data_IF_928498289755
#
_entry.id   IF_928498289755
#
_cell.length_a   1.000
_cell.length_b   1.000
_cell.length_c   1.000
_cell.angle_alpha   90.00
_cell.angle_beta   90.00
_cell.angle_gamma   90.00
#
_symmetry.space_group_name_H-M   'P 1'
#
loop_
_entity.id
_entity.type
_entity.pdbx_description
1 polymer ?
#
# COMPACT_ATOMS: atom_id res chain seq x y z
N UNK A 1 15.40 24.01 -34.91
CA UNK A 1 16.02 22.66 -34.28
C UNK A 1 15.65 22.64 -32.80
N UNK A 2 16.50 23.87 -32.37
CA UNK A 2 16.50 24.19 -30.58
C UNK A 2 14.94 24.17 -30.32
N UNK A 3 14.33 25.40 -30.93
CA UNK A 3 12.53 25.22 -30.48
C UNK A 3 12.05 24.11 -30.41
N UNK A 4 12.11 22.92 -31.26
CA UNK A 4 11.68 21.62 -31.05
C UNK A 4 11.88 20.54 -30.01
N UNK A 5 13.37 20.64 -29.73
CA UNK A 5 14.04 19.82 -28.66
C UNK A 5 13.88 20.54 -27.50
N UNK A 6 13.28 21.77 -27.29
CA UNK A 6 12.41 22.70 -26.25
C UNK A 6 11.01 22.02 -25.53
N UNK A 7 10.46 22.11 -26.80
CA UNK A 7 9.08 21.49 -26.66
C UNK A 7 9.31 19.81 -26.45
N UNK A 8 9.86 19.19 -26.79
CA UNK A 8 10.17 17.68 -26.43
C UNK A 8 10.54 17.50 -25.27
N UNK A 9 11.70 18.23 -24.93
CA UNK A 9 12.45 18.31 -23.73
C UNK A 9 10.81 18.84 -22.04
N UNK A 10 10.00 19.58 -22.20
CA UNK A 10 9.42 20.15 -21.52
C UNK A 10 7.56 18.71 -22.00
N UNK A 11 7.92 17.93 -22.60
CA UNK A 11 7.00 17.40 -22.57
C UNK A 11 7.12 15.59 -22.39
N UNK A 12 8.27 15.34 -21.72
CA UNK A 12 9.26 14.76 -21.24
C UNK A 12 9.04 14.70 -19.71
N UNK A 13 9.19 16.06 -19.47
CA UNK A 13 9.11 16.42 -17.81
C UNK A 13 7.92 15.96 -17.58
N UNK A 14 6.55 16.75 -18.46
CA UNK A 14 5.20 16.74 -18.12
C UNK A 14 4.89 14.80 -18.31
N UNK A 15 5.58 14.07 -19.15
CA UNK A 15 5.28 12.99 -18.73
C UNK A 15 6.10 11.74 -17.66
N UNK A 16 6.82 12.34 -17.04
CA UNK A 16 7.88 12.15 -15.98
C UNK A 16 7.41 12.37 -14.72
N UNK A 17 6.46 13.31 -14.54
CA UNK A 17 6.00 14.15 -13.36
C UNK A 17 7.16 14.77 -12.70
N UNK A 18 8.51 14.69 -13.77
CA UNK A 18 9.52 15.53 -12.68
C UNK A 18 9.28 17.36 -12.91
N UNK A 19 9.90 17.93 -12.10
CA UNK A 19 10.12 19.65 -12.13
C UNK A 19 11.66 19.17 -12.55
N UNK A 20 12.18 20.34 -13.54
CA UNK A 20 13.81 20.08 -13.64
C UNK A 20 14.30 20.90 -12.57
N UNK A 21 13.52 21.68 -12.08
CA UNK A 21 14.55 22.40 -10.94
C UNK A 21 14.43 21.87 -9.27
N UNK A 22 13.43 20.28 -9.37
CA UNK A 22 13.68 20.19 -8.50
C UNK A 22 14.72 18.28 -8.76
N UNK A 23 14.70 17.70 -9.89
CA UNK A 23 15.84 17.24 -10.27
C UNK A 23 17.11 17.59 -10.03
N UNK A 24 17.64 18.92 -10.64
CA UNK A 24 18.89 19.91 -10.60
C UNK A 24 18.91 19.60 -8.89
N UNK A 25 17.63 20.20 -8.05
CA UNK A 25 18.34 20.01 -6.14
C UNK A 25 18.68 18.40 -5.94
N UNK A 26 17.89 17.72 -6.16
CA UNK A 26 18.16 16.12 -6.38
C UNK A 26 19.38 15.58 -6.80
N UNK A 27 19.57 16.16 -7.79
CA UNK A 27 21.59 15.64 -8.39
C UNK A 27 22.17 16.26 -7.25
N UNK A 28 22.36 17.99 -6.70
CA UNK A 28 23.04 18.57 -5.97
C UNK A 28 23.20 17.86 -4.51
N UNK A 29 21.89 17.33 -3.83
CA UNK A 29 21.64 16.74 -2.84
C UNK A 29 22.68 15.70 -2.71
N UNK A 30 22.16 14.71 -3.97
CA UNK A 30 23.43 13.36 -3.98
C UNK A 30 24.41 13.13 -3.98
N UNK A 31 25.46 14.84 -4.47
CA UNK A 31 26.50 14.61 -4.47
C UNK A 31 27.27 14.93 -2.85
N UNK A 32 26.39 15.26 -2.21
CA UNK A 32 26.62 15.74 -0.98
C UNK A 32 26.57 14.71 0.59
N UNK A 33 25.84 13.41 0.05
CA UNK A 33 26.02 12.42 0.88
C UNK A 33 26.66 11.14 0.55
N UNK A 34 27.77 11.34 -0.08
CA UNK A 34 28.52 10.20 0.25
C UNK A 34 29.75 10.42 1.35
N UNK A 35 30.03 10.97 2.36
CA UNK A 35 30.08 10.93 3.32
C UNK A 35 29.86 11.26 4.76
N UNK A 36 29.43 10.29 5.26
CA UNK A 36 29.03 9.69 6.23
C UNK A 36 28.39 8.94 6.88
N UNK A 37 29.12 7.63 7.45
CA UNK A 37 29.14 6.44 8.02
C UNK A 37 27.88 6.35 9.37
N UNK A 38 26.63 5.59 8.55
CA UNK A 38 25.74 5.27 9.38
C UNK A 38 25.90 3.73 9.69
N UNK A 39 26.02 4.04 11.00
CA UNK A 39 25.82 2.54 11.93
C UNK A 39 25.08 2.60 12.34
N UNK A 40 23.57 1.33 11.83
CA UNK A 40 22.49 1.25 12.16
C UNK A 40 22.67 0.60 13.79
N UNK A 41 22.27 1.62 15.21
CA UNK A 41 21.90 1.00 16.21
C UNK A 41 20.59 0.74 16.82
N UNK A 42 20.04 -0.41 16.64
CA UNK A 42 18.67 -1.24 16.86
C UNK A 42 17.97 -1.28 18.38
N UNK A 43 18.24 0.13 19.00
CA UNK A 43 17.76 0.18 20.24
C UNK A 43 16.67 0.39 20.38
N UNK A 44 15.71 0.85 20.27
CA UNK A 44 14.68 1.58 20.99
C UNK A 44 12.77 0.91 20.98
N UNK A 45 12.84 0.04 22.32
CA UNK A 45 11.53 -0.33 22.71
C UNK A 45 10.42 1.05 22.96
N UNK A 46 9.32 0.98 22.85
CA UNK A 46 8.51 1.77 23.04
C UNK A 46 6.65 1.14 23.93
N UNK A 47 6.90 1.14 24.84
CA UNK A 47 5.95 1.10 26.06
C UNK A 47 5.07 1.91 25.69
N UNK A 48 3.64 1.88 25.95
CA UNK A 48 2.72 1.94 25.46
C UNK A 48 1.80 2.15 26.65
N UNK A 49 2.01 3.50 27.22
CA UNK A 49 1.21 3.59 28.57
C UNK A 49 -0.47 3.64 27.94
N UNK A 50 -1.48 3.03 29.10
CA UNK A 50 -2.51 3.83 29.16
C UNK A 50 -3.53 4.62 28.39
N UNK A 51 -4.81 3.57 28.26
CA UNK A 51 -6.37 4.64 27.97
C UNK A 51 -7.21 3.82 28.79
N UNK A 52 -7.39 4.96 29.26
CA UNK A 52 -8.70 4.79 30.37
C UNK A 52 -9.93 4.09 29.82
N UNK A 53 -10.66 2.60 30.36
CA UNK A 53 -11.83 2.70 29.75
C UNK A 53 -13.11 3.58 30.31
N UNK A 54 -13.71 4.04 29.43
CA UNK A 54 -15.06 4.88 29.76
C UNK A 54 -16.59 3.85 30.20
N UNK A 55 -16.67 3.99 31.29
CA UNK A 55 -17.97 3.39 32.25
C UNK A 55 -18.25 1.60 32.03
N UNK A 56 -19.05 1.60 33.40
CA UNK A 56 -18.52 -0.03 33.30
C UNK A 56 -19.81 -0.63 33.14
N UNK A 57 -20.94 -0.21 32.49
CA UNK A 57 -22.36 -0.92 32.70
C UNK A 57 -22.47 -1.75 31.67
N UNK A 58 -21.85 -1.29 30.65
CA UNK A 58 -22.18 -1.97 28.74
C UNK A 58 -20.90 -2.83 28.39
N UNK A 59 -19.87 -2.86 28.91
CA UNK A 59 -18.71 -3.35 28.08
C UNK A 59 -18.69 -4.78 28.83
N UNK A 60 -18.71 -5.18 30.41
CA UNK A 60 -19.34 -6.43 30.52
C UNK A 60 -19.35 -7.54 29.80
N UNK A 61 -21.02 -6.62 29.15
CA UNK A 61 -22.24 -8.40 28.76
C UNK A 61 -21.70 -8.13 27.51
N UNK A 62 -20.64 -7.45 26.59
CA UNK A 62 -20.12 -7.43 25.11
C UNK A 62 -18.57 -8.20 25.07
N UNK A 63 -18.01 -7.98 26.76
CA UNK A 63 -16.46 -8.82 26.78
C UNK A 63 -17.12 -10.08 26.86
N UNK A 64 -18.28 -10.85 27.80
CA UNK A 64 -18.93 -12.14 27.83
C UNK A 64 -19.16 -12.97 26.93
N UNK A 65 -19.56 -12.01 25.92
CA UNK A 65 -19.84 -12.21 24.72
C UNK A 65 -19.18 -12.60 23.69
N UNK A 66 -18.28 -11.94 23.79
CA UNK A 66 -16.89 -12.35 22.92
C UNK A 66 -16.42 -13.67 23.24
N UNK A 67 -16.27 -13.52 24.70
CA UNK A 67 -15.47 -14.84 24.71
C UNK A 67 -16.09 -16.01 24.98
N UNK A 68 -17.57 -16.06 25.32
CA UNK A 68 -18.56 -16.82 24.74
C UNK A 68 -18.11 -17.33 22.87
N UNK A 69 -18.21 -16.34 22.28
CA UNK A 69 -17.77 -16.48 20.43
C UNK A 69 -16.69 -17.73 20.79
N UNK A 70 -15.43 -16.57 20.64
CA UNK A 70 -14.11 -17.40 21.16
C UNK A 70 -13.89 -18.73 21.35
N UNK A 71 -14.97 -19.06 22.95
CA UNK A 71 -14.70 -20.36 23.07
C UNK A 71 -15.02 -21.44 22.20
N UNK A 72 -16.08 -21.25 22.07
CA UNK A 72 -16.98 -22.48 20.72
C UNK A 72 -15.75 -22.31 19.26
N UNK A 73 -15.24 -21.38 19.12
CA UNK A 73 -14.39 -21.80 17.77
C UNK A 73 -12.86 -22.54 18.49
N UNK A 74 -12.52 -22.55 19.09
CA UNK A 74 -11.47 -23.34 20.01
C UNK A 74 -10.31 -22.37 19.90
N UNK A 75 -10.85 -20.94 19.90
CA UNK A 75 -9.26 -19.89 20.42
C UNK A 75 -8.56 -19.86 21.63
N UNK A 76 -9.23 -21.04 22.59
CA UNK A 76 -8.38 -21.10 24.09
C UNK A 76 -7.07 -21.53 23.88
N UNK A 77 -6.47 -21.72 22.78
CA UNK A 77 -5.14 -22.07 23.03
C UNK A 77 -4.08 -21.30 22.77
N UNK A 78 -4.78 -19.59 22.17
CA UNK A 78 -3.93 -18.64 22.15
C UNK A 78 -3.90 -17.86 23.79
N UNK A 79 -2.14 -17.85 24.06
CA UNK A 79 -2.38 -17.28 25.14
C UNK A 79 -2.76 -15.97 25.56
N UNK A 80 -3.05 -14.95 24.02
CA UNK A 80 -3.49 -13.65 24.17
C UNK A 80 -3.73 -13.36 22.97
N UNK A 81 -5.70 -13.63 23.17
CA UNK A 81 -6.38 -13.28 22.17
C UNK A 81 -5.80 -11.74 21.07
N UNK A 82 -5.51 -11.65 19.67
CA UNK A 82 -5.19 -10.25 19.08
C UNK A 82 -6.15 -9.31 19.34
N UNK A 83 -6.07 -8.02 19.85
CA UNK A 83 -6.99 -7.24 19.68
C UNK A 83 -8.00 -6.91 18.20
N UNK A 84 -7.54 -6.60 17.30
CA UNK A 84 -8.31 -7.25 15.93
C UNK A 84 -9.26 -7.95 15.95
N UNK A 85 -8.84 -8.90 16.30
CA UNK A 85 -10.03 -10.18 16.23
C UNK A 85 -10.99 -10.04 17.34
N UNK A 86 -10.58 -9.46 18.42
CA UNK A 86 -11.97 -9.00 19.25
C UNK A 86 -13.00 -8.02 18.80
N UNK A 87 -12.21 -7.00 17.58
CA UNK A 87 -12.74 -6.17 17.40
C UNK A 87 -13.77 -6.58 16.22
N UNK A 88 -13.35 -7.76 15.23
CA UNK A 88 -13.84 -8.65 14.43
C UNK A 88 -15.15 -9.33 14.63
N UNK A 89 -14.73 -9.82 16.15
CA UNK A 89 -15.92 -10.16 16.97
C UNK A 89 -16.82 -9.51 17.38
N UNK A 90 -17.09 -8.47 17.43
CA UNK A 90 -17.60 -7.40 18.38
C UNK A 90 -18.48 -7.18 17.14
N UNK A 91 -17.67 -6.63 15.88
CA UNK A 91 -18.33 -5.62 14.84
C UNK A 91 -19.61 -6.92 14.13
N UNK A 92 -18.64 -8.11 13.97
CA UNK A 92 -20.15 -9.32 13.53
C UNK A 92 -20.74 -9.46 14.65
N UNK A 93 -20.59 -9.23 15.54
CA UNK A 93 -21.83 -9.43 16.86
C UNK A 93 -23.33 -8.61 16.34
N UNK A 94 -22.66 -7.43 16.25
CA UNK A 94 -23.22 -6.34 15.63
C UNK A 94 -23.88 -6.40 14.45
N UNK A 95 -23.39 -6.99 13.49
CA UNK A 95 -24.01 -7.02 12.19
C UNK A 95 -25.04 -7.64 12.30
N UNK A 96 -24.82 -9.22 12.95
CA UNK A 96 -25.82 -10.94 13.24
C UNK A 96 -26.94 -10.14 14.23
N UNK A 97 -26.71 -9.12 15.18
CA UNK A 97 -28.11 -8.95 15.94
C UNK A 97 -28.92 -7.57 14.96
N UNK A 98 -28.46 -7.03 14.30
CA UNK A 98 -28.73 -5.94 13.01
C UNK A 98 -29.96 -6.87 12.11
N UNK A 99 -29.12 -7.46 11.68
CA UNK A 99 -30.17 -8.19 10.81
C UNK A 99 -31.17 -8.91 10.84
N UNK A 100 -31.38 -9.94 12.14
CA UNK A 100 -31.65 -10.21 12.45
C UNK A 100 -32.67 -10.07 13.86
N UNK A 101 -33.56 -8.93 13.23
CA UNK A 101 -34.51 -8.42 14.53
C UNK A 101 -35.43 -9.09 15.45
N UNK A 102 -35.97 -10.15 15.20
CA UNK A 102 -37.20 -11.18 15.53
C UNK A 102 -36.45 -12.05 16.52
N UNK A 103 -35.74 -11.70 17.22
CA UNK A 103 -35.54 -13.04 18.03
C UNK A 103 -34.13 -12.44 18.97
N UNK A 104 -34.65 -12.23 20.42
CA UNK A 104 -32.90 -11.57 21.14
C UNK A 104 -32.77 -12.41 21.63
N UNK A 105 -32.98 -13.95 21.57
CA UNK A 105 -31.54 -15.31 21.66
C UNK A 105 -30.39 -15.09 21.66
N UNK A 106 -29.71 -14.59 22.77
CA UNK A 106 -27.91 -14.49 22.54
C UNK A 106 -27.39 -15.74 21.87
N UNK A 107 -27.61 -16.86 22.34
CA UNK A 107 -27.70 -18.21 22.02
C UNK A 107 -27.66 -18.36 20.02
N UNK A 108 -28.86 -18.32 19.76
CA UNK A 108 -28.97 -18.43 18.14
C UNK A 108 -28.35 -16.99 18.19
N UNK A 109 -27.57 -15.97 18.09
CA UNK A 109 -26.80 -14.72 17.75
C UNK A 109 -25.44 -15.78 17.55
N UNK A 110 -25.00 -16.27 18.85
CA UNK A 110 -23.71 -16.61 19.22
C UNK A 110 -23.20 -18.14 17.73
N UNK A 111 -24.30 -19.12 17.83
CA UNK A 111 -24.58 -19.65 16.77
C UNK A 111 -23.99 -19.54 15.11
N UNK A 112 -24.80 -18.09 15.34
CA UNK A 112 -24.59 -17.49 13.75
C UNK A 112 -23.51 -16.82 13.30
N UNK A 113 -22.78 -16.17 14.37
CA UNK A 113 -21.66 -15.11 14.30
C UNK A 113 -20.49 -17.00 14.55
N UNK A 114 -20.62 -17.49 15.15
CA UNK A 114 -19.42 -19.04 14.90
C UNK A 114 -19.95 -19.52 13.56
N UNK A 115 -20.69 -19.78 12.94
CA UNK A 115 -20.67 -20.05 11.52
C UNK A 115 -20.46 -19.18 10.38
N UNK A 116 -20.53 -17.74 10.54
CA UNK A 116 -19.93 -17.31 9.39
C UNK A 116 -18.46 -17.45 9.68
N UNK A 117 -18.04 -17.19 11.26
CA UNK A 117 -16.56 -17.21 11.18
C UNK A 117 -16.06 -18.31 10.72
N UNK A 118 -17.13 -19.53 10.79
CA UNK A 118 -16.16 -20.91 10.30
C UNK A 118 -16.29 -20.95 8.47
N UNK A 119 -17.17 -20.10 8.27
CA UNK A 119 -17.10 -19.76 6.42
C UNK A 119 -16.20 -18.72 6.15
N UNK A 120 -15.65 -18.25 7.04
CA UNK A 120 -14.34 -17.45 6.45
C UNK A 120 -12.60 -18.13 6.06
N UNK A 121 -12.81 -19.12 7.46
CA UNK A 121 -11.59 -20.24 7.64
C UNK A 121 -11.88 -20.83 6.35
N UNK A 122 -12.99 -21.27 5.82
CA UNK A 122 -13.01 -21.87 4.48
C UNK A 122 -12.36 -20.88 3.03
N UNK A 123 -12.22 -19.92 3.10
CA UNK A 123 -11.90 -19.65 1.89
C UNK A 123 -10.41 -19.47 1.55
N UNK A 124 -10.30 -20.34 -0.02
CA UNK A 124 -9.22 -21.08 0.01
C UNK A 124 -8.33 -20.19 -0.18
N UNK A 125 -6.79 -20.09 0.12
CA UNK A 125 -5.54 -18.83 0.35
C UNK A 125 -5.31 -18.24 -0.86
N UNK A 126 -5.73 -19.22 -1.98
CA UNK A 126 -5.47 -18.27 -3.22
C UNK A 126 -6.47 -17.21 -3.64
N UNK A 127 -7.73 -17.45 -3.34
CA UNK A 127 -8.30 -16.27 -3.31
C UNK A 127 -8.07 -14.62 -3.57
N UNK A 128 -7.22 -14.26 -2.52
CA UNK A 128 -6.56 -13.36 -2.35
C UNK A 128 -5.12 -13.41 -3.50
N UNK A 129 -4.72 -14.59 -3.53
CA UNK A 129 -3.46 -14.30 -4.70
C UNK A 129 -4.06 -14.23 -5.63
N UNK A 130 -4.96 -15.19 -6.16
CA UNK A 130 -5.89 -14.90 -7.59
C UNK A 130 -6.34 -13.27 -8.06
N UNK A 131 -7.05 -12.91 -6.97
CA UNK A 131 -7.78 -10.92 -7.11
C UNK A 131 -6.15 -10.59 -7.11
N UNK A 132 -5.33 -10.61 -6.53
CA UNK A 132 -3.87 -9.71 -6.64
C UNK A 132 -3.59 -10.25 -8.09
N UNK A 133 -2.90 -11.49 -8.26
CA UNK A 133 -2.54 -11.93 -9.88
C UNK A 133 -3.00 -11.24 -10.43
N UNK A 134 -4.70 -11.02 -11.26
CA UNK A 134 -5.22 -10.47 -12.08
C UNK A 134 -5.41 -8.96 -11.94
N UNK A 135 -5.29 -8.50 -11.01
CA UNK A 135 -4.84 -7.06 -10.75
C UNK A 135 -3.37 -6.91 -11.68
N UNK A 136 -2.17 -7.43 -10.84
CA UNK A 136 -1.09 -6.93 -11.52
C UNK A 136 -1.17 -7.76 -12.67
N UNK A 137 -1.56 -8.70 -13.61
CA UNK A 137 -1.54 -8.85 -15.07
C UNK A 137 -2.38 -7.74 -15.54
N UNK A 138 -3.49 -7.34 -15.15
CA UNK A 138 -3.75 -6.03 -16.40
C UNK A 138 -3.25 -4.88 -15.90
N UNK A 139 -2.19 -4.81 -14.94
CA UNK A 139 -1.62 -3.61 -14.78
C UNK A 139 -0.28 -3.73 -15.47
N UNK A 140 0.24 -4.67 -15.94
CA UNK A 140 1.73 -4.73 -16.48
C UNK A 140 1.74 -4.97 -18.33
N UNK A 141 0.66 -5.25 -18.91
CA UNK A 141 0.53 -4.13 -20.07
C UNK A 141 0.82 -3.11 -20.33
N UNK A 142 0.37 -2.46 -19.37
CA UNK A 142 0.11 -0.77 -19.38
C UNK A 142 1.60 -0.54 -18.45
N UNK A 143 2.38 -0.97 -17.94
CA UNK A 143 3.66 -0.57 -17.63
C UNK A 143 4.57 -0.68 -18.86
N UNK A 144 4.76 -2.13 -19.29
CA UNK A 144 5.76 -2.14 -20.87
C UNK A 144 5.60 -1.23 -21.45
N UNK A 145 4.13 -0.80 -22.52
CA UNK A 145 3.92 -0.08 -23.10
C UNK A 145 4.31 1.70 -22.42
N UNK A 146 4.10 1.99 -21.57
CA UNK A 146 4.75 3.07 -20.99
C UNK A 146 6.49 2.93 -21.21
N UNK A 147 6.85 2.29 -20.58
CA UNK A 147 8.27 1.74 -20.87
C UNK A 147 9.12 2.04 -22.15
N UNK A 148 8.28 1.37 -23.30
CA UNK A 148 8.34 0.92 -24.72
C UNK A 148 8.42 2.75 -25.34
N UNK A 149 7.37 3.26 -25.00
CA UNK A 149 7.54 4.85 -25.34
C UNK A 149 8.33 5.79 -24.80
N UNK A 150 8.59 5.42 -23.69
CA UNK A 150 10.12 6.15 -22.58
C UNK A 150 11.01 6.36 -23.48
N UNK A 151 11.57 5.08 -24.19
CA UNK A 151 12.90 4.71 -24.79
C UNK A 151 12.66 5.44 -26.07
N UNK A 152 11.86 5.26 -26.75
CA UNK A 152 11.52 5.60 -28.18
C UNK A 152 11.48 7.32 -28.17
N UNK A 153 11.21 7.80 -27.09
CA UNK A 153 11.38 9.09 -26.93
C UNK A 153 12.48 9.53 -26.47
N UNK A 154 13.36 8.72 -25.41
CA UNK A 154 14.65 9.00 -25.52
C UNK A 154 15.37 8.52 -26.48
N UNK A 155 15.72 7.89 -27.32
CA UNK A 155 16.20 7.84 -28.33
C UNK A 155 15.91 8.67 -29.02
N UNK A 156 14.56 9.61 -29.74
CA UNK A 156 14.34 10.47 -30.46
C UNK A 156 15.24 11.55 -30.08
N UNK A 157 15.20 11.75 -28.37
CA UNK A 157 16.23 13.47 -27.75
C UNK A 157 17.74 13.47 -28.16
N UNK A 158 18.13 11.53 -27.95
CA UNK A 158 19.13 11.24 -27.94
C UNK A 158 19.89 11.80 -29.41
N UNK A 159 19.29 11.56 -30.48
CA UNK A 159 19.64 11.77 -31.66
C UNK A 159 19.90 12.90 -31.76
N UNK A 160 18.42 13.46 -30.97
CA UNK A 160 18.79 14.97 -31.38
C UNK A 160 19.34 16.17 -30.97
N UNK A 161 20.04 15.41 -29.81
CA UNK A 161 21.23 16.27 -28.87
C UNK A 161 22.65 16.03 -29.88
N UNK A 162 22.82 15.04 -30.31
CA UNK A 162 23.58 14.63 -30.78
C UNK A 162 24.12 15.18 -32.09
N UNK A 163 22.72 15.33 -33.13
CA UNK A 163 22.88 15.72 -34.40
C UNK A 163 23.53 17.08 -34.39
N UNK A 164 22.51 18.15 -33.21
CA UNK A 164 22.87 19.58 -32.96
C UNK A 164 24.33 19.50 -32.61
N UNK A 165 24.88 18.91 -31.67
CA UNK A 165 26.68 18.79 -31.10
C UNK A 165 27.35 18.91 -32.23
N UNK A 166 27.34 17.60 -33.58
CA UNK A 166 27.62 17.19 -35.10
C UNK A 166 27.72 18.84 -35.84
N UNK A 167 26.68 18.90 -35.68
CA UNK A 167 26.09 20.62 -36.17
C UNK A 167 27.21 21.72 -35.73
N UNK A 168 27.44 21.49 -34.14
CA UNK A 168 28.03 23.06 -33.88
C UNK A 168 29.65 22.21 -34.04
N UNK A 169 30.12 20.99 -33.99
CA UNK A 169 31.48 20.86 -34.05
C UNK A 169 31.67 21.02 -35.28
N UNK A 170 31.01 20.51 -36.92
CA UNK A 170 31.38 20.60 -37.82
C UNK A 170 31.46 22.81 -37.98
N UNK A 171 30.87 23.57 -37.93
CA UNK A 171 30.59 24.67 -37.85
C UNK A 171 32.10 25.30 -37.35
N UNK A 172 32.45 24.54 -36.25
CA UNK A 172 33.74 24.78 -35.58
C UNK A 172 35.08 24.49 -36.60
N UNK A 173 35.05 23.31 -37.29
CA UNK A 173 35.93 22.73 -38.09
C UNK A 173 36.38 23.36 -39.35
N UNK A 174 35.01 24.12 -39.58
CA UNK A 174 35.58 24.81 -41.00
C UNK A 174 36.16 26.61 -40.52
N UNK A 175 36.42 26.78 -39.45
CA UNK A 175 37.05 27.86 -39.30
C UNK A 175 39.33 27.81 -39.05
#
# INVERSE_FOLDING_TARGET
AKKQLLHKLRRFEKLAELDPIELEKRILEQEQDYNENDTYDLEQEEEFENYEPASPDGEKEVDEFVKEVLSKINFYHVRRIPEDMKRLVVDLIAEEEQEQSWSNDKEAVVKRVCRRLESWKEVESNTIDMMVEHDLRREHDGWRRRQELVGDTALEIEFGIFGLLMEELSEELVV
#
